data_IF_674306121462
#
_entry.id   IF_674306121462
#
_cell.length_a   1.000
_cell.length_b   1.000
_cell.length_c   1.000
_cell.angle_alpha   90.00
_cell.angle_beta   90.00
_cell.angle_gamma   90.00
#
_symmetry.space_group_name_H-M   'P 1'
#
loop_
_entity.id
_entity.type
_entity.pdbx_description
1 polymer ?
#
# COMPACT_ATOMS: atom_id res chain seq x y z
N UNK A 1 37.05 76.16 14.07
CA UNK A 1 38.09 75.91 15.23
C UNK A 1 38.39 74.51 14.91
N UNK A 2 39.78 74.08 14.78
CA UNK A 2 39.86 72.81 15.12
C UNK A 2 39.57 71.48 13.64
N UNK A 3 40.11 71.28 12.83
CA UNK A 3 41.61 70.70 12.56
C UNK A 3 41.66 69.19 12.96
N UNK A 4 41.74 68.45 12.44
CA UNK A 4 42.87 67.74 12.31
C UNK A 4 42.42 66.07 11.34
N UNK A 5 42.73 66.24 10.25
CA UNK A 5 44.15 65.67 10.08
C UNK A 5 44.29 63.93 9.63
N UNK A 6 44.22 63.65 8.28
CA UNK A 6 44.42 62.15 7.88
C UNK A 6 45.59 61.66 8.03
N UNK A 7 45.47 60.61 8.40
CA UNK A 7 47.18 59.41 8.15
C UNK A 7 46.80 58.26 6.76
N UNK A 8 47.22 58.29 5.90
CA UNK A 8 47.30 57.28 4.65
C UNK A 8 48.03 56.17 5.37
N UNK A 9 48.06 55.15 5.43
CA UNK A 9 48.92 54.12 5.72
C UNK A 9 49.03 53.24 3.95
N UNK A 10 50.01 53.21 3.70
CA UNK A 10 50.47 52.79 2.29
C UNK A 10 50.83 50.84 2.86
N UNK A 11 49.75 49.87 2.05
CA UNK A 11 49.93 48.50 2.23
C UNK A 11 50.85 48.25 0.84
N UNK A 12 51.51 47.23 1.13
CA UNK A 12 52.25 46.20 0.02
C UNK A 12 51.72 45.87 -0.94
N UNK A 13 51.74 45.69 -2.10
CA UNK A 13 51.59 44.71 -3.34
C UNK A 13 52.09 43.77 -3.03
N UNK A 14 51.57 42.57 -2.92
CA UNK A 14 52.18 41.15 -3.20
C UNK A 14 51.58 40.73 -4.24
N UNK A 15 53.00 39.86 -4.52
CA UNK A 15 53.06 39.42 -6.38
C UNK A 15 52.09 37.76 -5.78
N UNK A 16 50.90 37.67 -6.57
CA UNK A 16 50.44 36.50 -6.79
C UNK A 16 50.83 35.83 -8.11
N UNK A 17 51.50 34.79 -7.48
CA UNK A 17 51.93 33.81 -8.09
C UNK A 17 51.23 32.87 -8.53
N UNK A 18 50.66 32.51 -10.05
CA UNK A 18 49.75 31.72 -10.64
C UNK A 18 50.38 30.48 -10.90
N UNK A 19 49.88 29.19 -9.90
CA UNK A 19 50.43 27.78 -9.74
C UNK A 19 49.05 27.05 -11.08
N UNK A 20 48.60 26.87 -11.76
CA UNK A 20 48.33 25.93 -12.37
C UNK A 20 48.42 24.50 -12.38
N UNK A 21 47.13 24.27 -11.27
CA UNK A 21 46.91 23.04 -10.82
C UNK A 21 46.02 22.12 -11.86
N UNK A 22 46.38 21.29 -12.59
CA UNK A 22 45.82 20.64 -13.71
C UNK A 22 45.00 19.53 -12.71
N UNK A 23 43.35 19.63 -12.73
CA UNK A 23 42.94 18.81 -12.46
C UNK A 23 42.62 17.56 -13.02
N UNK A 24 43.30 16.32 -12.76
CA UNK A 24 42.92 15.29 -13.58
C UNK A 24 41.77 14.56 -12.85
N UNK A 25 40.28 15.10 -13.65
CA UNK A 25 39.09 14.47 -13.15
C UNK A 25 38.72 12.75 -13.72
N UNK A 26 39.43 11.69 -13.25
CA UNK A 26 39.07 10.69 -12.98
C UNK A 26 37.74 10.29 -12.87
N UNK A 27 36.85 10.27 -13.75
CA UNK A 27 35.95 9.29 -13.76
C UNK A 27 36.24 8.23 -12.70
N UNK A 28 35.50 7.97 -12.01
CA UNK A 28 35.64 6.64 -11.11
C UNK A 28 34.08 6.43 -11.07
N UNK A 29 33.68 5.52 -12.22
CA UNK A 29 32.78 5.14 -12.03
C UNK A 29 32.86 4.22 -10.77
N UNK A 30 31.73 4.53 -9.87
CA UNK A 30 31.70 3.95 -8.52
C UNK A 30 30.18 2.72 -9.44
N UNK A 31 31.01 1.55 -9.22
CA UNK A 31 30.51 0.50 -9.79
C UNK A 31 29.49 -0.09 -7.97
N UNK A 32 29.00 0.42 -7.99
CA UNK A 32 27.89 0.15 -6.55
C UNK A 32 27.76 -1.57 -6.84
N UNK A 33 27.71 -1.87 -5.84
CA UNK A 33 27.77 -3.74 -5.51
C UNK A 33 26.71 -4.17 -5.95
N UNK A 34 26.23 -4.54 -7.11
CA UNK A 34 24.86 -5.04 -7.09
C UNK A 34 24.14 -5.74 -6.23
N UNK A 35 23.25 -5.49 -5.39
CA UNK A 35 22.32 -5.74 -4.01
C UNK A 35 22.53 -7.94 -4.51
N UNK A 36 23.46 -8.42 -4.17
CA UNK A 36 23.19 -9.42 -3.79
C UNK A 36 21.75 -10.36 -3.14
N UNK A 37 21.36 -11.03 -3.83
CA UNK A 37 20.35 -12.03 -3.70
C UNK A 37 20.47 -11.67 -2.11
N UNK A 38 19.37 -11.62 -1.25
CA UNK A 38 19.64 -12.45 0.13
C UNK A 38 19.70 -13.38 0.42
N UNK A 39 19.94 -14.48 1.48
CA UNK A 39 20.46 -15.65 1.64
C UNK A 39 18.96 -16.30 2.15
N UNK A 40 18.53 -17.16 2.00
CA UNK A 40 17.56 -18.22 2.69
C UNK A 40 17.81 -18.44 3.83
N UNK A 41 16.63 -17.67 4.49
CA UNK A 41 16.34 -17.48 6.38
C UNK A 41 14.95 -18.87 6.32
N UNK A 42 15.75 -19.30 7.62
CA UNK A 42 14.77 -20.39 8.19
C UNK A 42 14.48 -19.68 9.66
N UNK A 43 12.75 -19.66 9.37
CA UNK A 43 12.27 -19.06 10.68
C UNK A 43 11.81 -19.96 10.99
N UNK A 44 11.71 -19.70 12.53
CA UNK A 44 10.31 -21.27 13.46
C UNK A 44 9.03 -20.71 13.68
N UNK A 45 7.79 -20.88 13.01
CA UNK A 45 6.43 -20.74 13.76
C UNK A 45 5.92 -21.70 14.62
N UNK A 46 4.80 -21.49 15.23
CA UNK A 46 4.01 -22.22 15.86
C UNK A 46 3.84 -22.98 16.11
N UNK A 47 3.65 -23.27 14.20
CA UNK A 47 3.36 -24.56 13.44
C UNK A 47 4.71 -25.22 12.48
N UNK A 48 5.16 -24.49 12.00
CA UNK A 48 6.31 -24.68 11.23
C UNK A 48 7.63 -24.13 11.03
N UNK A 49 8.46 -25.02 10.66
CA UNK A 49 9.62 -24.01 10.31
C UNK A 49 9.35 -23.93 9.21
N UNK A 50 9.60 -22.16 8.56
CA UNK A 50 9.49 -21.83 7.56
C UNK A 50 11.03 -21.25 6.40
N UNK A 51 10.75 -21.20 5.33
CA UNK A 51 11.88 -20.80 4.35
C UNK A 51 11.33 -19.70 3.61
N UNK A 52 12.14 -18.67 4.08
CA UNK A 52 12.14 -17.31 3.43
C UNK A 52 12.65 -16.93 2.36
N UNK A 53 12.42 -17.26 1.06
CA UNK A 53 13.23 -17.33 -0.16
C UNK A 53 13.41 -16.43 -0.66
N UNK A 54 14.28 -15.22 -1.36
CA UNK A 54 14.25 -14.14 -2.18
C UNK A 54 14.12 -14.65 -3.64
N UNK A 55 12.72 -14.01 -4.01
CA UNK A 55 12.17 -14.63 -5.57
C UNK A 55 12.86 -13.63 -6.15
N UNK A 56 13.08 -11.93 -6.22
CA UNK A 56 13.33 -10.89 -7.01
C UNK A 56 14.00 -9.85 -5.87
N UNK A 57 14.66 -9.28 -6.59
CA UNK A 57 15.43 -8.06 -5.87
C UNK A 57 15.88 -6.93 -6.72
N UNK A 58 15.84 -5.49 -6.09
CA UNK A 58 15.63 -4.38 -6.68
C UNK A 58 14.67 -3.41 -7.12
N UNK A 59 13.22 -3.96 -6.64
CA UNK A 59 12.48 -3.09 -6.52
C UNK A 59 12.61 -2.16 -5.46
N UNK A 60 12.16 -1.10 -6.43
CA UNK A 60 12.59 0.65 -5.27
C UNK A 60 11.13 0.39 -4.57
N UNK A 61 10.91 0.55 -3.56
CA UNK A 61 9.78 0.84 -2.61
C UNK A 61 8.33 0.39 -3.61
N UNK A 62 8.37 -0.98 -3.26
CA UNK A 62 7.60 -2.22 -3.79
C UNK A 62 6.11 -2.05 -2.62
N UNK A 63 4.94 -1.65 -3.66
CA UNK A 63 3.68 -1.56 -2.62
C UNK A 63 3.04 -2.52 -3.06
N UNK A 64 1.92 -2.77 -3.86
CA UNK A 64 1.39 -3.74 -4.39
C UNK A 64 1.63 -5.02 -5.20
N UNK A 65 1.27 -6.28 -5.25
CA UNK A 65 1.61 -7.38 -6.28
C UNK A 65 0.57 -8.23 -6.79
N UNK A 66 0.12 -8.65 -7.63
CA UNK A 66 -0.73 -9.60 -7.95
C UNK A 66 0.13 -10.96 -9.33
N UNK A 67 -0.58 -11.73 -9.17
CA UNK A 67 -0.04 -12.83 -9.98
C UNK A 67 -0.86 -12.41 -11.31
N UNK A 68 -0.42 -13.01 -12.72
CA UNK A 68 -0.74 -13.17 -13.46
C UNK A 68 -1.01 -14.45 -14.02
N UNK A 69 -0.21 -15.18 -13.98
CA UNK A 69 -0.40 -16.70 -13.34
C UNK A 69 0.85 -17.28 -12.38
N UNK A 70 1.33 -18.66 -12.82
CA UNK A 70 2.11 -19.46 -11.85
C UNK A 70 3.15 -19.02 -11.70
N UNK A 71 3.57 -18.18 -12.69
CA UNK A 71 5.28 -17.75 -13.34
C UNK A 71 5.40 -16.52 -13.25
N UNK A 72 4.58 -15.64 -13.84
CA UNK A 72 4.61 -14.05 -13.58
C UNK A 72 3.55 -13.52 -12.43
N UNK A 73 4.54 -12.11 -12.12
CA UNK A 73 3.92 -11.46 -10.77
C UNK A 73 4.09 -10.27 -11.40
N UNK A 74 2.93 -8.92 -11.20
CA UNK A 74 3.67 -7.59 -11.33
C UNK A 74 3.34 -7.07 -9.98
N UNK A 75 4.31 -6.06 -9.80
CA UNK A 75 4.72 -5.41 -8.72
C UNK A 75 4.51 -3.87 -9.40
N UNK A 76 4.12 -3.07 -7.93
CA UNK A 76 3.80 -1.53 -8.09
C UNK A 76 4.96 -0.97 -7.25
N UNK A 77 6.03 0.01 -8.18
CA UNK A 77 6.97 0.44 -7.23
C UNK A 77 6.36 1.80 -6.90
N UNK A 78 6.33 2.61 -6.04
CA UNK A 78 5.47 3.60 -5.58
C UNK A 78 6.05 5.00 -6.35
N UNK A 79 7.08 5.29 -7.19
CA UNK A 79 7.59 6.14 -7.57
C UNK A 79 7.04 5.72 -9.27
N UNK A 80 6.11 5.03 -9.19
CA UNK A 80 5.56 4.93 -10.57
C UNK A 80 5.72 4.19 -11.70
N UNK A 81 6.19 2.72 -11.40
CA UNK A 81 6.50 1.71 -12.10
C UNK A 81 5.91 0.43 -11.84
N UNK A 82 5.39 0.13 -12.78
CA UNK A 82 4.88 -0.94 -12.82
C UNK A 82 5.79 -2.13 -13.38
N UNK A 83 5.76 -3.37 -12.43
CA UNK A 83 7.04 -3.78 -13.04
C UNK A 83 6.54 -5.54 -12.91
N UNK A 84 7.17 -6.57 -13.89
CA UNK A 84 6.86 -8.24 -14.04
C UNK A 84 8.30 -8.50 -13.71
N UNK A 85 8.08 -9.57 -12.74
CA UNK A 85 8.72 -10.99 -11.95
C UNK A 85 8.58 -12.16 -12.96
N UNK A 86 9.19 -12.31 -13.89
CA UNK A 86 8.93 -13.65 -14.77
C UNK A 86 10.22 -14.68 -14.66
N UNK A 87 9.16 -16.01 -14.10
CA UNK A 87 10.19 -17.07 -14.02
C UNK A 87 11.34 -16.51 -12.65
N UNK A 88 11.24 -16.15 -11.85
CA UNK A 88 11.82 -15.60 -10.17
C UNK A 88 12.73 -14.06 -10.84
N UNK A 89 12.79 -13.91 -11.92
CA UNK A 89 13.59 -12.72 -12.56
C UNK A 89 12.53 -11.26 -12.48
N UNK A 90 13.04 -10.30 -11.62
CA UNK A 90 12.92 -8.97 -12.23
C UNK A 90 12.82 -8.75 -13.60
N UNK A 91 11.97 -8.26 -14.52
CA UNK A 91 12.03 -7.79 -15.91
C UNK A 91 12.75 -6.33 -15.80
N UNK A 92 14.19 -6.49 -16.71
CA UNK A 92 14.99 -4.91 -16.33
C UNK A 92 13.78 -3.53 -16.92
N UNK A 93 12.78 -4.05 -17.95
CA UNK A 93 11.84 -2.86 -18.27
C UNK A 93 10.81 -2.94 -17.87
N UNK A 94 9.85 -1.99 -17.26
CA UNK A 94 8.93 -1.88 -16.37
C UNK A 94 8.06 -1.96 -17.49
N UNK A 95 6.76 -1.99 -17.02
CA UNK A 95 5.61 -1.97 -18.17
C UNK A 95 5.41 -0.48 -18.58
N UNK A 96 5.06 -0.18 -20.14
CA UNK A 96 5.35 0.89 -20.59
C UNK A 96 3.42 1.40 -20.29
N UNK A 97 2.95 2.65 -20.48
CA UNK A 97 1.73 2.74 -20.59
C UNK A 97 0.70 3.79 -19.38
N UNK A 98 1.72 3.68 -18.08
CA UNK A 98 1.20 4.15 -17.25
C UNK A 98 0.42 5.19 -17.03
N UNK A 99 -0.62 6.16 -16.94
CA UNK A 99 -0.59 7.24 -16.76
C UNK A 99 0.28 7.89 -16.27
N UNK A 100 0.15 9.31 -15.81
CA UNK A 100 1.22 10.01 -15.03
C UNK A 100 0.88 10.03 -13.25
N UNK A 101 1.61 9.36 -12.38
CA UNK A 101 1.83 9.39 -11.33
C UNK A 101 2.24 10.76 -10.47
N UNK A 102 1.74 10.88 -9.23
CA UNK A 102 1.81 12.06 -8.71
C UNK A 102 2.66 11.19 -7.33
N UNK A 103 4.14 10.84 -6.84
CA UNK A 103 4.67 10.63 -5.56
C UNK A 103 4.19 12.10 -4.69
N UNK A 104 2.76 11.81 -4.07
CA UNK A 104 3.65 12.91 -2.68
C UNK A 104 3.04 12.21 -1.25
N UNK A 105 4.22 12.80 -0.37
CA UNK A 105 4.22 11.65 1.04
C UNK A 105 3.84 10.20 0.60
N UNK A 106 2.73 9.75 1.19
CA UNK A 106 2.31 8.69 0.87
C UNK A 106 2.05 7.78 -0.21
N UNK A 107 1.36 8.68 -1.09
CA UNK A 107 0.82 8.71 -2.46
C UNK A 107 2.31 8.26 -3.44
N UNK A 108 1.73 7.80 -4.20
CA UNK A 108 2.56 7.26 -5.70
C UNK A 108 1.77 5.94 -6.47
N UNK A 109 2.42 5.10 -7.01
CA UNK A 109 1.87 4.00 -7.73
C UNK A 109 1.45 2.86 -6.12
N UNK A 110 0.11 2.15 -6.42
CA UNK A 110 -0.41 1.82 -5.20
C UNK A 110 -0.65 0.35 -5.26
N UNK A 111 -1.73 0.25 -5.51
CA UNK A 111 -2.03 -1.76 -5.52
C UNK A 111 -2.23 -1.75 -7.12
N UNK A 112 -2.41 -3.57 -7.33
CA UNK A 112 -2.67 -3.70 -8.50
C UNK A 112 -3.30 -4.86 -8.33
N UNK A 113 -4.13 -5.21 -8.95
CA UNK A 113 -4.91 -6.31 -9.14
C UNK A 113 -5.69 -6.61 -10.97
N UNK A 114 -5.37 -7.91 -10.75
CA UNK A 114 -6.17 -8.66 -12.27
C UNK A 114 -7.65 -8.95 -12.13
N UNK A 115 -8.02 -8.27 -13.15
CA UNK A 115 -9.93 -8.64 -13.19
C UNK A 115 -9.77 -9.90 -13.08
N UNK A 116 -11.33 -10.69 -12.15
CA UNK A 116 -11.35 -11.82 -12.24
C UNK A 116 -11.41 -13.01 -13.76
N UNK A 117 -11.70 -12.23 -14.18
CA UNK A 117 -11.58 -12.54 -15.66
C UNK A 117 -10.27 -12.73 -17.13
N UNK A 118 -8.85 -12.36 -15.93
CA UNK A 118 -8.07 -11.77 -16.48
C UNK A 118 -7.32 -12.78 -17.91
N UNK A 119 -7.87 -14.10 -17.38
CA UNK A 119 -6.97 -14.91 -18.91
C UNK A 119 -7.38 -14.60 -19.75
N UNK A 120 -8.87 -13.99 -19.85
CA UNK A 120 -9.74 -14.42 -21.11
C UNK A 120 -9.61 -12.68 -21.71
N UNK A 121 -9.32 -12.18 -21.16
CA UNK A 121 -9.60 -10.18 -21.10
C UNK A 121 -8.76 -9.87 -21.22
N UNK A 122 -7.30 -10.30 -20.42
CA UNK A 122 -5.85 -9.60 -20.02
C UNK A 122 -5.87 -7.97 -19.07
N UNK A 123 -7.33 -7.66 -18.65
CA UNK A 123 -7.71 -6.42 -17.62
C UNK A 123 -6.72 -6.71 -16.33
N UNK A 124 -6.13 -5.32 -16.36
CA UNK A 124 -5.38 -5.24 -14.93
C UNK A 124 -6.03 -3.83 -14.25
N UNK A 125 -6.31 -3.67 -12.92
CA UNK A 125 -6.64 -2.88 -12.30
C UNK A 125 -5.49 -2.22 -11.57
N UNK A 126 -5.35 -0.62 -11.23
CA UNK A 126 -3.98 -0.32 -10.53
C UNK A 126 -4.82 1.18 -9.48
N UNK A 127 -4.70 1.45 -8.36
CA UNK A 127 -4.65 2.65 -7.45
C UNK A 127 -3.19 3.30 -7.95
N UNK A 128 -3.60 4.74 -8.02
CA UNK A 128 -2.18 5.40 -7.78
C UNK A 128 -3.00 6.69 -7.46
N UNK A 129 -2.03 7.52 -6.83
CA UNK A 129 -1.97 9.21 -6.82
C UNK A 129 -1.74 9.79 -8.06
N UNK A 130 -2.93 11.48 -8.23
CA UNK A 130 -2.93 11.83 -9.09
C UNK A 130 -3.50 13.18 -9.16
N UNK A 131 -2.52 14.45 -9.73
CA UNK A 131 -3.60 15.57 -8.88
C UNK A 131 -1.97 16.75 -9.41
N UNK A 132 -2.39 17.82 -8.78
CA UNK A 132 -1.23 18.51 -8.83
C UNK A 132 -0.71 19.30 -7.46
N UNK A 133 -0.26 20.35 -6.96
CA UNK A 133 0.68 20.10 -5.41
C UNK A 133 -0.17 20.61 -4.86
N UNK A 134 -1.72 21.12 -5.44
CA UNK A 134 -2.51 21.53 -4.13
C UNK A 134 -3.76 20.69 -4.64
N UNK A 135 -3.89 19.79 -5.09
CA UNK A 135 -4.76 19.23 -5.27
C UNK A 135 -4.57 17.50 -5.90
N UNK A 136 -4.14 16.54 -4.37
CA UNK A 136 -3.90 15.42 -4.72
C UNK A 136 -4.95 14.64 -4.33
N UNK A 137 -5.10 13.21 -5.14
CA UNK A 137 -5.91 12.25 -4.50
C UNK A 137 -6.06 10.44 -5.15
N UNK A 138 -6.80 9.87 -4.75
CA UNK A 138 -6.04 8.23 -5.14
C UNK A 138 -7.44 8.63 -5.82
N UNK A 139 -7.05 8.02 -7.60
CA UNK A 139 -7.65 7.51 -8.29
C UNK A 139 -7.23 6.06 -8.90
N UNK A 140 -8.03 5.53 -9.72
CA UNK A 140 -8.38 3.92 -10.32
C UNK A 140 -8.52 3.79 -11.77
N UNK A 141 -7.26 3.39 -12.29
CA UNK A 141 -7.25 2.76 -13.69
C UNK A 141 -7.18 1.45 -14.31
N UNK A 142 -7.60 1.34 -15.10
CA UNK A 142 -7.62 -0.28 -15.80
C UNK A 142 -6.79 -0.01 -17.20
N UNK A 143 -6.12 -1.17 -17.56
CA UNK A 143 -6.17 -1.18 -19.09
C UNK A 143 -5.94 -2.62 -19.23
N UNK A 144 -5.60 -3.01 -21.01
CA UNK A 144 -5.59 -4.53 -21.17
C UNK A 144 -3.72 -4.41 -21.04
N UNK A 145 -3.27 -5.23 -20.69
CA UNK A 145 -1.71 -6.23 -20.47
C UNK A 145 -1.57 -6.49 -21.83
N UNK A 146 -0.62 -6.29 -22.24
CA UNK A 146 0.23 -6.62 -23.33
C UNK A 146 1.13 -7.12 -23.97
N UNK A 147 2.23 -7.57 -24.42
CA UNK A 147 3.01 -7.94 -24.94
C UNK A 147 4.14 -8.94 -24.19
N UNK A 148 5.31 -9.18 -23.61
CA UNK A 148 5.72 -10.29 -23.34
C UNK A 148 7.46 -9.84 -22.79
N UNK A 149 8.11 -10.94 -22.27
CA UNK A 149 9.22 -10.41 -21.84
C UNK A 149 10.48 -10.32 -23.23
N UNK A 150 10.18 -10.40 -23.92
CA UNK A 150 11.10 -9.79 -25.23
C UNK A 150 10.80 -8.75 -26.22
N UNK A 151 9.62 -8.41 -26.09
CA UNK A 151 8.71 -7.31 -26.94
C UNK A 151 8.89 -6.23 -25.75
N UNK A 152 9.08 -6.30 -24.88
CA UNK A 152 8.48 -5.42 -23.56
C UNK A 152 7.29 -5.51 -23.11
N UNK A 153 6.54 -5.88 -21.52
CA UNK A 153 4.80 -5.55 -21.14
C UNK A 153 4.63 -3.80 -21.21
N UNK A 154 3.11 -3.52 -22.03
CA UNK A 154 2.55 -2.01 -22.04
C UNK A 154 1.35 -2.29 -21.59
N UNK A 155 0.58 -1.51 -21.64
CA UNK A 155 -0.51 -1.23 -21.16
C UNK A 155 -1.35 -0.06 -22.57
N UNK A 156 -2.47 -1.23 -23.17
CA UNK A 156 -3.39 -0.72 -23.95
C UNK A 156 -4.76 -0.20 -23.45
N UNK A 157 -5.69 0.01 -23.61
CA UNK A 157 -6.40 0.74 -23.81
C UNK A 157 -6.84 1.52 -22.61
N UNK A 158 -6.01 2.02 -21.87
CA UNK A 158 -5.87 2.49 -20.87
C UNK A 158 -7.00 4.02 -20.02
N UNK A 159 -7.87 3.25 -19.35
CA UNK A 159 -9.11 4.30 -18.61
C UNK A 159 -8.92 4.75 -17.18
N UNK A 160 -9.10 5.49 -16.88
CA UNK A 160 -9.46 6.07 -15.58
C UNK A 160 -11.17 5.92 -15.13
N UNK A 161 -11.21 5.10 -14.15
CA UNK A 161 -12.79 4.72 -14.18
C UNK A 161 -13.07 5.27 -12.56
N UNK A 162 -12.68 6.00 -11.84
CA UNK A 162 -12.70 6.31 -10.77
C UNK A 162 -11.65 7.70 -10.04
N UNK A 163 -11.99 8.80 -9.70
CA UNK A 163 -11.30 9.67 -8.85
C UNK A 163 -11.83 10.43 -7.74
N UNK A 164 -11.58 10.08 -6.44
CA UNK A 164 -11.17 10.57 -5.30
C UNK A 164 -11.83 12.24 -5.77
N UNK A 165 -12.58 12.28 -4.54
CA UNK A 165 -12.98 13.92 -4.41
C UNK A 165 -13.79 13.73 -3.10
N UNK A 166 -13.51 15.03 -2.21
CA UNK A 166 -12.62 16.12 -3.20
C UNK A 166 -11.10 15.62 -3.12
N UNK A 167 -10.57 16.04 -3.84
CA UNK A 167 -8.45 15.67 -3.56
C UNK A 167 -8.46 17.24 -2.91
N UNK A 168 -6.98 16.84 -2.33
CA UNK A 168 -6.70 18.55 -1.63
C UNK A 168 -5.11 17.85 -1.37
N UNK A 169 -4.24 18.70 -0.59
CA UNK A 169 -2.93 19.21 -0.14
C UNK A 169 -2.49 18.34 0.90
N UNK A 170 -3.27 17.21 1.41
CA UNK A 170 -2.65 16.13 2.21
C UNK A 170 -1.55 15.13 2.28
N UNK A 171 -0.43 14.91 2.66
CA UNK A 171 0.14 13.71 1.90
C UNK A 171 -0.05 12.57 2.79
N UNK A 172 -0.78 12.26 3.83
CA UNK A 172 -1.03 11.15 4.13
C UNK A 172 -1.95 10.51 3.96
N UNK A 173 -2.12 9.20 4.64
CA UNK A 173 -3.70 8.38 4.19
C UNK A 173 -4.53 8.16 2.53
N UNK A 174 -3.55 7.54 1.84
CA UNK A 174 -4.51 7.39 0.36
C UNK A 174 -4.85 6.30 0.31
N UNK A 175 -5.03 5.23 1.49
CA UNK A 175 -6.08 3.91 1.35
C UNK A 175 -5.35 3.14 -0.05
N UNK A 176 -5.92 3.14 -1.09
CA UNK A 176 -5.69 2.56 -2.00
C UNK A 176 -5.98 0.95 -2.45
N UNK A 177 -6.21 0.19 -1.09
CA UNK A 177 -6.06 -1.44 -1.70
C UNK A 177 -7.67 -1.88 -2.70
N UNK A 178 -7.20 -2.65 -3.39
CA UNK A 178 -8.27 -2.95 -5.08
C UNK A 178 -8.67 -4.66 -4.64
N UNK A 179 -10.13 -4.91 -4.26
CA UNK A 179 -10.99 -6.12 -3.96
C UNK A 179 -11.73 -6.64 -4.51
N UNK A 180 -11.83 -7.10 -5.88
CA UNK A 180 -13.34 -7.82 -6.62
C UNK A 180 -13.88 -8.50 -5.31
N UNK A 181 -14.99 -8.43 -5.63
CA UNK A 181 -16.27 -9.13 -4.60
C UNK A 181 -16.64 -10.35 -5.94
N UNK A 182 -17.34 -11.20 -5.17
CA UNK A 182 -18.11 -12.70 -6.47
C UNK A 182 -18.72 -12.19 -7.05
N UNK A 183 -19.47 -10.76 -7.46
CA UNK A 183 -20.16 -10.32 -8.37
C UNK A 183 -19.93 -9.78 -9.33
N UNK A 184 -18.14 -9.50 -9.00
CA UNK A 184 -17.57 -8.74 -10.11
C UNK A 184 -17.48 -6.89 -9.93
N UNK A 185 -17.65 -6.63 -8.41
CA UNK A 185 -17.43 -5.36 -8.39
C UNK A 185 -16.31 -5.25 -7.70
N UNK A 186 -15.73 -4.06 -7.67
CA UNK A 186 -14.61 -3.95 -6.95
C UNK A 186 -15.04 -2.67 -5.82
N UNK A 187 -14.24 -3.04 -4.91
CA UNK A 187 -13.77 -2.59 -3.92
C UNK A 187 -12.67 -1.27 -3.68
N UNK A 188 -12.80 -0.16 -3.45
CA UNK A 188 -11.63 0.74 -3.48
C UNK A 188 -11.25 1.36 -1.86
N UNK A 189 -10.56 0.71 -1.47
CA UNK A 189 -10.29 1.28 -0.13
C UNK A 189 -9.59 3.08 -0.23
N UNK A 190 -10.13 3.90 0.57
CA UNK A 190 -10.33 4.95 0.43
C UNK A 190 -9.27 5.77 2.17
N UNK A 191 -8.40 6.74 2.19
CA UNK A 191 -8.09 7.74 3.59
C UNK A 191 -8.68 8.71 3.64
N UNK A 192 -8.73 9.07 5.05
CA UNK A 192 -8.72 10.57 5.20
C UNK A 192 -8.12 12.02 4.82
N UNK A 193 -7.08 11.38 4.30
CA UNK A 193 -6.04 12.44 3.75
C UNK A 193 -5.67 13.62 5.27
N UNK A 194 -5.60 13.18 6.39
CA UNK A 194 -5.24 13.90 7.37
C UNK A 194 -6.21 14.72 7.69
N UNK A 195 -7.54 14.72 6.96
CA UNK A 195 -8.97 15.37 7.40
C UNK A 195 -9.85 14.30 7.64
N UNK A 196 -9.54 14.06 9.40
CA UNK A 196 -10.64 13.43 9.84
C UNK A 196 -11.38 13.25 10.20
N UNK A 197 -12.24 14.46 10.08
CA UNK A 197 -13.60 15.04 10.04
C UNK A 197 -14.57 14.55 8.47
N UNK A 198 -13.77 14.78 8.11
CA UNK A 198 -14.50 13.98 6.12
C UNK A 198 -14.50 12.40 6.20
N UNK A 199 -14.16 11.93 7.47
CA UNK A 199 -14.23 10.29 7.35
C UNK A 199 -16.18 10.27 7.72
N UNK A 200 -16.46 11.25 8.05
CA UNK A 200 -18.03 11.20 8.22
C UNK A 200 -19.16 11.76 7.55
N UNK A 201 -18.19 12.42 6.67
CA UNK A 201 -19.06 13.75 5.48
C UNK A 201 -19.18 12.48 3.97
N UNK A 202 -20.99 12.64 3.70
CA UNK A 202 -21.38 11.44 2.95
C UNK A 202 -21.00 12.31 1.87
N UNK A 203 -20.89 13.72 1.41
CA UNK A 203 -20.50 14.12 0.22
C UNK A 203 -19.36 14.14 -0.76
N UNK A 204 -18.13 13.69 0.17
CA UNK A 204 -17.17 13.21 -0.32
C UNK A 204 -16.45 11.79 -0.19
N UNK A 205 -15.21 11.30 -0.57
CA UNK A 205 -14.97 9.93 -0.64
C UNK A 205 -13.73 9.81 0.39
N UNK A 206 -13.61 10.72 1.58
CA UNK A 206 -12.44 10.88 2.49
C UNK A 206 -12.66 9.70 3.25
N UNK A 207 -11.58 8.53 3.90
CA UNK A 207 -12.23 7.93 5.27
C UNK A 207 -13.64 7.28 4.68
N UNK A 208 -13.27 6.71 3.11
CA UNK A 208 -14.75 5.76 2.78
C UNK A 208 -14.10 4.31 2.51
N UNK A 209 -14.85 3.50 1.74
CA UNK A 209 -14.61 2.15 0.79
C UNK A 209 -15.72 2.64 -0.11
N UNK A 210 -15.51 2.55 -1.24
CA UNK A 210 -16.43 2.61 -2.44
C UNK A 210 -16.19 1.36 -3.07
N UNK A 211 -17.82 1.10 -3.61
CA UNK A 211 -17.63 0.05 -4.48
C UNK A 211 -18.34 0.59 -6.26
N UNK A 212 -17.55 -0.38 -7.10
CA UNK A 212 -17.97 0.05 -8.59
C UNK A 212 -17.87 -1.05 -9.35
N UNK A 213 -18.58 -1.05 -10.34
CA UNK A 213 -18.34 -1.96 -11.15
C UNK A 213 -16.97 -1.59 -12.08
N UNK A 214 -16.86 -2.86 -12.66
CA UNK A 214 -15.23 -2.90 -13.47
C UNK A 214 -15.11 -1.51 -14.55
N UNK A 215 -16.08 -0.96 -14.71
CA UNK A 215 -15.53 0.00 -15.26
C UNK A 215 -16.24 1.63 -14.51
N UNK A 216 -16.36 1.32 -13.35
CA UNK A 216 -16.14 2.44 -12.66
C UNK A 216 -17.68 3.08 -12.18
N UNK A 217 -18.85 2.45 -12.66
CA UNK A 217 -20.14 2.98 -12.71
C UNK A 217 -20.69 2.41 -11.31
N UNK A 218 -21.52 2.89 -10.44
CA UNK A 218 -22.09 2.46 -9.38
C UNK A 218 -23.07 1.30 -9.70
N UNK A 219 -22.82 0.56 -8.54
CA UNK A 219 -23.68 -0.71 -8.51
C UNK A 219 -24.93 -0.16 -7.84
N UNK A 220 -26.32 -0.66 -8.30
CA UNK A 220 -27.50 -0.22 -8.38
C UNK A 220 -27.99 -0.81 -6.82
N UNK A 221 -27.19 -1.92 -6.25
CA UNK A 221 -27.45 -2.38 -5.02
C UNK A 221 -26.30 -1.65 -4.34
N UNK A 222 -25.48 -0.40 -4.44
CA UNK A 222 -25.08 -0.07 -3.07
C UNK A 222 -25.96 0.89 -2.09
N UNK A 223 -25.64 1.01 -0.70
CA UNK A 223 -26.21 0.91 0.07
C UNK A 223 -26.61 2.40 0.34
N UNK A 224 -26.02 3.61 -0.59
CA UNK A 224 -26.40 5.05 -0.46
C UNK A 224 -26.95 5.74 -2.02
N UNK A 225 -27.33 5.03 -2.57
CA UNK A 225 -27.61 5.36 -4.40
C UNK A 225 -28.69 5.80 -4.27
N UNK A 226 -29.38 6.22 -3.29
CA UNK A 226 -30.88 7.07 -3.49
C UNK A 226 -30.58 7.77 -2.23
N UNK A 227 -30.03 8.15 -1.29
CA UNK A 227 -29.48 8.95 -0.43
C UNK A 227 -28.99 10.63 -0.54
N UNK A 228 -30.12 11.32 -0.50
CA UNK A 228 -29.46 12.65 -0.52
C UNK A 228 -28.75 13.39 -0.08
N UNK A 229 -27.71 13.98 -0.80
CA UNK A 229 -26.43 14.63 -0.43
C UNK A 229 -24.84 13.57 -0.13
N UNK A 230 -24.97 12.03 -0.23
CA UNK A 230 -24.24 11.14 -0.44
C UNK A 230 -23.80 10.78 -1.41
N UNK A 231 -22.65 10.50 -1.86
CA UNK A 231 -21.96 9.77 -2.92
C UNK A 231 -22.73 8.15 -2.96
N UNK A 232 -22.89 8.19 -3.89
CA UNK A 232 -23.47 6.71 -4.28
C UNK A 232 -22.92 5.35 -4.38
N UNK A 233 -21.74 6.10 -5.05
CA UNK A 233 -20.08 5.14 -4.78
C UNK A 233 -19.84 4.33 -3.37
N UNK A 234 -20.11 5.22 -2.48
CA UNK A 234 -19.86 4.90 -0.91
C UNK A 234 -20.59 3.47 -0.23
N UNK A 235 -19.67 2.70 0.28
CA UNK A 235 -19.89 1.57 0.70
C UNK A 235 -20.10 1.23 1.99
N UNK A 236 -19.00 2.23 2.49
CA UNK A 236 -18.62 2.19 3.85
C UNK A 236 -17.93 3.35 4.59
N UNK A 237 -18.15 3.82 5.70
CA UNK A 237 -17.66 5.45 6.05
C UNK A 237 -17.03 5.51 7.50
N UNK A 238 -16.27 6.25 8.29
CA UNK A 238 -15.83 6.45 9.35
C UNK A 238 -14.47 5.56 9.39
N UNK A 239 -13.61 5.51 8.07
CA UNK A 239 -12.32 5.12 8.12
C UNK A 239 -11.75 6.12 8.33
N UNK A 240 -9.73 5.75 8.89
CA UNK A 240 -8.74 6.90 9.14
C UNK A 240 -7.67 6.42 7.54
N UNK A 241 -7.16 5.21 7.14
CA UNK A 241 -6.67 4.54 6.30
C UNK A 241 -6.65 3.38 6.26
N UNK A 242 -7.44 3.01 5.21
CA UNK A 242 -7.44 1.86 4.87
C UNK A 242 -6.23 1.13 3.84
N UNK A 243 -5.20 0.26 4.69
CA UNK A 243 -4.13 0.00 3.78
C UNK A 243 -4.12 -1.72 3.42
N UNK A 244 -5.00 -2.42 3.88
CA UNK A 244 -5.44 -3.92 3.46
C UNK A 244 -6.61 -4.26 3.43
N UNK A 245 -7.02 -5.17 2.23
CA UNK A 245 -8.41 -5.76 2.53
C UNK A 245 -8.01 -7.45 1.76
N UNK A 246 -9.07 -7.76 1.91
CA UNK A 246 -9.37 -9.47 1.18
C UNK A 246 -10.80 -9.33 1.66
N UNK A 247 -11.37 -11.08 0.47
CA UNK A 247 -12.32 -11.39 0.90
C UNK A 247 -12.48 -12.49 1.59
N UNK A 248 -13.02 -13.17 3.01
CA UNK A 248 -12.86 -14.08 3.72
C UNK A 248 -13.54 -15.38 2.16
N UNK A 249 -12.45 -16.17 2.50
CA UNK A 249 -12.86 -17.18 1.52
C UNK A 249 -14.14 -18.07 1.43
N UNK A 250 -14.47 -17.88 2.54
CA UNK A 250 -15.78 -18.77 2.69
C UNK A 250 -17.15 -17.94 2.68
N UNK A 251 -17.16 -16.57 3.67
CA UNK A 251 -18.44 -15.68 3.64
C UNK A 251 -18.19 -15.14 2.47
N UNK A 252 -17.26 -15.05 1.80
CA UNK A 252 -17.16 -13.70 0.81
C UNK A 252 -17.13 -12.38 1.20
N UNK A 253 -17.79 -12.09 2.70
CA UNK A 253 -17.70 -10.43 3.17
C UNK A 253 -15.96 -9.86 2.91
N UNK A 254 -16.10 -8.67 2.90
CA UNK A 254 -14.82 -7.96 2.41
C UNK A 254 -14.18 -7.71 4.28
N UNK A 255 -13.33 -8.40 4.24
CA UNK A 255 -12.22 -7.83 5.61
C UNK A 255 -11.07 -6.86 5.22
N UNK A 256 -10.99 -6.21 6.07
CA UNK A 256 -10.18 -4.50 5.95
C UNK A 256 -9.36 -4.40 7.22
N UNK A 257 -8.52 -3.52 7.15
CA UNK A 257 -7.59 -3.07 8.27
C UNK A 257 -7.31 -2.04 7.80
N UNK A 258 -6.89 -1.14 9.09
CA UNK A 258 -6.53 -0.03 8.68
C UNK A 258 -5.61 0.77 10.02
N UNK A 259 -4.91 1.62 9.62
CA UNK A 259 -3.95 2.47 10.85
C UNK A 259 -4.87 3.64 11.70
N UNK A 260 -5.17 3.04 12.75
CA UNK A 260 -5.56 4.01 13.95
C UNK A 260 -4.26 4.89 13.76
N UNK A 261 -4.54 6.14 14.64
CA UNK A 261 -3.24 7.33 15.49
C UNK A 261 -2.14 6.62 15.60
N UNK A 262 -1.97 7.38 17.01
CA UNK A 262 -0.95 6.50 18.08
C UNK A 262 -1.33 5.80 18.60
N UNK A 263 -1.53 3.95 18.03
CA UNK A 263 -2.25 3.27 18.76
C UNK A 263 -3.55 2.97 18.15
N UNK A 264 -3.79 1.84 18.37
CA UNK A 264 -5.74 1.64 17.52
C UNK A 264 -5.68 1.04 16.26
N UNK A 265 -4.71 0.58 15.74
CA UNK A 265 -4.75 -0.30 14.01
C UNK A 265 -5.72 -1.27 14.09
N UNK A 266 -6.71 -1.10 13.03
CA UNK A 266 -7.93 -2.49 13.55
C UNK A 266 -8.08 -3.42 12.67
N UNK A 267 -8.85 -4.47 12.49
CA UNK A 267 -9.21 -5.28 11.25
C UNK A 267 -10.82 -5.41 11.78
N UNK A 268 -11.39 -5.00 10.86
CA UNK A 268 -13.13 -4.99 10.80
C UNK A 268 -13.21 -5.67 9.55
N UNK A 269 -14.45 -6.07 9.61
CA UNK A 269 -15.69 -6.82 8.63
C UNK A 269 -16.79 -5.86 7.99
N UNK A 270 -16.01 -5.33 6.97
CA UNK A 270 -16.72 -3.90 6.32
C UNK A 270 -18.06 -4.50 5.19
N UNK A 271 -18.94 -4.10 5.82
CA UNK A 271 -20.47 -4.15 5.72
C UNK A 271 -21.00 -3.26 4.74
N UNK A 272 -21.79 -3.68 4.22
CA UNK A 272 -22.91 -2.33 3.50
C UNK A 272 -23.37 -1.15 4.58
N UNK A 273 -23.15 -0.17 4.45
CA UNK A 273 -24.12 1.21 5.04
C UNK A 273 -23.46 1.49 6.33
N UNK A 274 -22.19 0.41 6.51
CA UNK A 274 -21.77 0.77 8.15
C UNK A 274 -20.65 1.65 8.79
N UNK A 275 -20.87 2.72 9.39
CA UNK A 275 -19.41 3.46 9.79
C UNK A 275 -18.83 2.59 10.93
N UNK A 276 -17.42 2.95 10.44
CA UNK A 276 -16.59 2.65 11.73
C UNK A 276 -15.40 3.48 12.30
N UNK A 277 -16.65 4.35 12.68
CA UNK A 277 -16.08 5.12 13.42
C UNK A 277 -15.29 6.65 13.42
N UNK A 278 -14.75 6.53 13.17
CA UNK A 278 -13.22 7.32 12.71
C UNK A 278 -14.07 8.60 12.49
N UNK A 279 -13.60 9.53 12.74
CA UNK A 279 -12.64 10.22 14.19
C UNK A 279 -13.26 9.81 15.81
N UNK A 280 -14.69 9.97 15.10
CA UNK A 280 -15.76 9.94 16.32
C UNK A 280 -15.37 9.04 17.82
N UNK A 281 -14.72 7.77 17.27
CA UNK A 281 -14.37 6.91 17.89
C UNK A 281 -13.11 6.00 17.50
N UNK A 282 -12.24 5.72 19.05
CA UNK A 282 -11.01 4.94 18.27
C UNK A 282 -10.45 4.89 19.50
N UNK A 283 -9.67 3.78 19.51
CA UNK A 283 -8.40 2.96 20.35
C UNK A 283 -7.41 3.91 20.50
N UNK A 284 -6.74 4.37 19.94
CA UNK A 284 -5.81 5.43 19.77
C UNK A 284 -5.81 6.73 20.05
N UNK A 285 -4.96 7.94 20.17
CA UNK A 285 -4.77 8.77 20.67
C UNK A 285 -3.80 9.76 20.05
N UNK A 286 -4.09 10.89 20.06
CA UNK A 286 -3.11 12.24 19.01
C UNK A 286 -1.55 11.98 18.98
N UNK A 287 -0.61 11.98 18.07
CA UNK A 287 0.53 11.92 17.92
C UNK A 287 1.00 12.33 18.80
N UNK A 288 2.41 12.40 19.73
CA UNK A 288 2.89 13.32 20.73
C UNK A 288 2.48 14.08 21.88
N UNK A 289 1.40 14.61 21.97
CA UNK A 289 0.38 14.55 23.09
C UNK A 289 -0.08 14.01 23.92
N UNK A 290 -0.60 12.82 23.00
CA UNK A 290 -1.21 11.60 24.01
C UNK A 290 -2.60 11.47 24.39
N UNK A 291 -3.10 13.34 23.79
CA UNK A 291 -4.48 13.14 24.02
C UNK A 291 -5.50 12.88 23.60
N UNK A 292 -6.53 12.51 24.03
CA UNK A 292 -7.88 11.55 23.29
C UNK A 292 -8.17 12.19 22.36
N UNK A 293 -8.80 11.35 20.90
CA UNK A 293 -9.36 11.47 19.68
C UNK A 293 -10.66 11.22 19.77
N UNK A 294 -11.94 12.03 19.61
CA UNK A 294 -13.41 11.56 19.30
C UNK A 294 -14.13 11.63 21.02
N UNK A 295 -14.82 10.75 21.25
CA UNK A 295 -15.60 11.21 22.06
C UNK A 295 -15.34 9.43 23.29
N UNK A 296 -14.87 8.78 22.49
CA UNK A 296 -14.34 7.47 22.89
C UNK A 296 -14.00 6.00 22.45
N UNK A 297 -13.80 5.06 22.58
CA UNK A 297 -13.67 3.87 21.90
C UNK A 297 -15.11 3.02 21.23
N UNK A 298 -16.13 3.52 21.63
CA UNK A 298 -17.52 3.43 21.29
C UNK A 298 -18.52 3.68 21.16
N UNK A 299 -19.03 3.71 20.39
CA UNK A 299 -20.33 4.96 20.02
C UNK A 299 -21.85 3.69 19.49
N UNK A 300 -22.77 4.31 20.03
CA UNK A 300 -24.14 3.51 19.13
C UNK A 300 -24.25 4.00 18.04
N UNK A 301 -24.12 2.55 16.92
CA UNK A 301 -24.29 3.09 15.27
C UNK A 301 -23.20 3.02 14.54
N UNK A 302 -21.94 2.65 15.70
CA UNK A 302 -20.87 2.73 14.68
C UNK A 302 -19.93 1.19 15.47
N UNK A 303 -19.16 0.54 14.18
CA UNK A 303 -19.34 -0.78 14.38
C UNK A 303 -17.60 -0.77 15.42
N UNK A 304 -17.42 -1.93 15.86
CA UNK A 304 -16.35 -2.41 16.52
C UNK A 304 -15.19 -3.28 15.80
N UNK A 305 -13.99 -3.22 15.89
CA UNK A 305 -12.92 -3.92 15.68
C UNK A 305 -13.08 -5.43 15.84
N UNK A 306 -12.77 -6.69 14.83
CA UNK A 306 -12.88 -7.78 15.36
C UNK A 306 -11.11 -8.13 15.71
N UNK A 307 -10.47 -6.73 15.94
CA UNK A 307 -9.14 -7.33 16.38
C UNK A 307 -8.39 -5.97 16.62
N UNK A 308 -7.39 -5.76 17.77
CA UNK A 308 -6.85 -3.81 17.60
C UNK A 308 -5.37 -4.24 18.15
N UNK A 309 -4.53 -3.38 17.54
CA UNK A 309 -3.29 -3.37 18.00
C UNK A 309 -2.86 -2.15 18.92
N UNK A 310 -2.55 -1.88 20.11
CA UNK A 310 -1.76 -1.08 20.94
C UNK A 310 -0.58 -1.60 21.36
N UNK A 311 0.51 -1.06 21.03
CA UNK A 311 0.85 0.03 20.47
C UNK A 311 0.44 -0.54 18.77
N UNK A 312 0.80 0.86 17.82
CA UNK A 312 0.41 0.09 16.51
C UNK A 312 1.40 -0.63 15.67
N UNK A 313 1.15 -1.59 15.07
CA UNK A 313 2.54 -2.07 14.20
C UNK A 313 2.07 -1.73 12.47
N UNK A 314 1.53 -0.56 12.04
CA UNK A 314 1.07 -0.39 10.95
C UNK A 314 0.62 -1.46 10.06
N UNK A 315 -0.22 -1.59 10.33
CA UNK A 315 -0.58 -2.90 9.44
C UNK A 315 -0.83 -2.78 7.84
N UNK A 316 -0.34 -3.27 6.76
CA UNK A 316 -0.04 -3.43 5.20
C UNK A 316 -1.20 -4.32 4.01
N UNK A 317 0.13 -4.86 3.88
CA UNK A 317 -0.64 -6.03 3.26
C UNK A 317 -1.50 -6.97 3.95
N UNK A 318 -2.60 -8.05 3.43
CA UNK A 318 -3.61 -8.70 4.04
C UNK A 318 -3.87 -9.77 3.02
N UNK A 319 -4.36 -10.90 3.83
CA UNK A 319 -4.48 -12.31 2.77
C UNK A 319 -5.09 -13.21 3.69
N UNK A 320 -6.02 -14.00 3.22
CA UNK A 320 -6.64 -15.13 3.68
C UNK A 320 -5.75 -16.29 3.49
N UNK A 321 -5.26 -17.17 3.72
CA UNK A 321 -4.34 -18.36 3.25
C UNK A 321 -4.96 -19.70 2.94
N UNK A 322 -4.82 -19.64 1.52
CA UNK A 322 -6.11 -21.08 1.31
C UNK A 322 -5.54 -21.57 0.46
N UNK A 323 -4.02 -22.00 0.72
CA UNK A 323 -2.85 -22.75 0.08
C UNK A 323 -3.05 -24.17 0.90
N UNK A 324 -2.27 -25.50 0.46
CA UNK A 324 -2.31 -26.78 0.83
C UNK A 324 -0.99 -26.78 1.27
N UNK A 325 0.28 -25.96 1.34
CA UNK A 325 1.23 -25.57 1.40
C UNK A 325 1.49 -26.43 3.24
N UNK A 326 0.61 -25.44 3.64
CA UNK A 326 0.48 -25.06 5.32
C UNK A 326 -0.86 -25.31 5.79
N UNK A 327 -1.35 -26.79 5.96
CA UNK A 327 -2.66 -26.79 6.27
C UNK A 327 -3.41 -26.62 7.53
N UNK A 328 -2.48 -25.93 8.96
CA UNK A 328 -2.34 -25.98 10.05
C UNK A 328 -3.08 -24.46 9.42
N UNK A 329 -2.83 -23.62 8.23
CA UNK A 329 -2.84 -22.14 8.13
C UNK A 329 -3.90 -21.77 7.71
N UNK A 330 -4.64 -22.45 7.07
CA UNK A 330 -5.94 -22.74 5.99
C UNK A 330 -7.11 -22.17 7.05
N UNK A 331 -7.26 -20.47 6.23
CA UNK A 331 -8.19 -20.06 6.85
C UNK A 331 -8.19 -18.64 7.81
N UNK A 332 -6.41 -18.51 8.43
CA UNK A 332 -5.90 -17.67 8.94
C UNK A 332 -6.02 -16.83 8.07
N UNK A 333 -6.06 -15.81 8.78
CA UNK A 333 -5.88 -13.93 8.41
C UNK A 333 -4.12 -13.66 8.38
N UNK A 334 -3.23 -12.85 7.47
CA UNK A 334 -2.36 -12.94 7.33
C UNK A 334 -1.83 -11.16 7.13
N UNK A 335 -1.19 -10.76 8.14
CA UNK A 335 -1.68 -8.72 8.11
C UNK A 335 0.27 -8.81 8.08
N UNK A 336 0.39 -7.96 7.28
CA UNK A 336 1.70 -7.40 7.21
C UNK A 336 2.18 -6.36 7.84
N UNK A 337 3.40 -5.76 8.45
CA UNK A 337 3.47 -4.52 9.22
C UNK A 337 4.76 -3.91 8.75
N UNK A 338 4.56 -2.67 8.85
CA UNK A 338 5.51 -1.91 8.19
C UNK A 338 6.66 -1.21 9.57
N UNK A 339 5.71 -0.91 10.56
CA UNK A 339 6.20 -0.30 11.68
C UNK A 339 6.64 -1.96 12.63
N UNK A 340 6.24 -2.85 12.46
CA UNK A 340 6.39 -4.11 13.41
C UNK A 340 7.55 -4.66 12.84
N UNK A 341 7.42 -4.65 11.70
CA UNK A 341 8.71 -5.40 10.60
C UNK A 341 8.56 -6.83 10.72
N UNK A 342 7.17 -6.82 10.76
CA UNK A 342 6.59 -9.05 10.76
C UNK A 342 5.79 -8.94 9.96
N UNK A 343 5.04 -9.84 10.01
CA UNK A 343 3.74 -10.56 9.76
C UNK A 343 2.90 -10.91 11.02
N UNK A 344 2.04 -10.08 11.41
CA UNK A 344 1.15 -11.00 11.84
C UNK A 344 -0.02 -12.07 10.99
N UNK A 345 0.00 -13.31 11.95
CA UNK A 345 -1.03 -14.41 12.00
C UNK A 345 -2.36 -14.60 12.80
N UNK A 346 -3.29 -14.23 12.01
CA UNK A 346 -4.23 -13.93 13.28
C UNK A 346 -5.33 -15.72 12.75
N UNK A 347 -5.45 -16.35 14.18
CA UNK A 347 -6.36 -17.45 13.83
C UNK A 347 -7.36 -17.29 13.98
N UNK A 348 -8.09 -17.70 13.42
CA UNK A 348 -9.89 -17.17 13.76
C UNK A 348 -10.63 -18.31 13.53
N UNK A 349 -11.37 -17.93 14.85
CA UNK A 349 -12.94 -18.84 14.78
C UNK A 349 -14.14 -18.52 14.59
N UNK A 350 -14.54 -18.54 13.43
CA UNK A 350 -15.77 -17.95 13.03
C UNK A 350 -14.92 -16.55 12.33
N UNK A 351 -15.86 -15.62 12.89
CA UNK A 351 -15.38 -14.26 13.05
C UNK A 351 -14.56 -13.64 14.20
N UNK A 352 -14.15 -14.43 14.93
CA UNK A 352 -13.22 -14.39 16.17
C UNK A 352 -11.52 -14.50 16.02
N UNK A 353 -11.22 -13.61 16.30
CA UNK A 353 -9.84 -13.73 16.39
C UNK A 353 -9.44 -14.07 17.59
N UNK A 354 -8.86 -15.77 17.60
CA UNK A 354 -8.71 -16.09 18.72
C UNK A 354 -6.99 -16.69 19.24
N UNK A 355 -6.29 -15.97 18.19
CA UNK A 355 -4.61 -15.78 18.71
C UNK A 355 -4.20 -14.59 17.50
N UNK A 356 -2.47 -14.26 18.03
CA UNK A 356 -2.07 -13.63 17.54
C UNK A 356 -0.86 -14.66 17.39
N UNK A 357 -0.14 -14.79 16.46
CA UNK A 357 1.48 -14.96 16.48
C UNK A 357 2.83 -14.16 14.84
N UNK A 358 3.31 -13.43 15.58
CA UNK A 358 4.42 -13.15 15.17
C UNK A 358 5.22 -13.74 14.26
N UNK A 359 5.80 -13.26 13.17
CA UNK A 359 6.35 -14.26 12.14
C UNK A 359 7.56 -12.99 11.93
N UNK A 360 8.49 -13.17 12.00
CA UNK A 360 9.53 -12.26 11.22
C UNK A 360 10.38 -12.53 10.51
N UNK A 361 11.40 -11.47 9.93
CA UNK A 361 12.48 -12.13 9.05
C UNK A 361 11.79 -11.63 7.36
N UNK A 362 11.13 -11.13 7.44
CA UNK A 362 10.64 -10.53 5.86
C UNK A 362 10.66 -8.79 6.37
N UNK A 363 11.40 -7.87 7.12
CA UNK A 363 11.69 -6.85 7.11
C UNK A 363 10.34 -6.25 7.35
N UNK A 364 10.60 -4.64 6.44
CA UNK A 364 9.41 -4.07 6.63
C UNK A 364 8.57 -4.48 5.46
N UNK A 365 7.08 -5.00 6.22
CA UNK A 365 6.87 -6.13 4.90
C UNK A 365 5.29 -5.19 4.52
N UNK A 366 5.19 -5.06 3.18
CA UNK A 366 4.32 -3.64 2.42
C UNK A 366 3.20 -4.66 1.84
N UNK A 367 3.43 -5.51 1.28
CA UNK A 367 2.00 -6.71 0.87
C UNK A 367 2.17 -8.28 1.36
N UNK A 368 1.23 -8.69 1.15
CA UNK A 368 0.95 -10.29 1.71
C UNK A 368 0.29 -10.77 0.49
N UNK A 369 0.28 -11.92 -0.06
CA UNK A 369 -0.46 -12.79 -1.13
C UNK A 369 -0.32 -14.01 -0.66
N UNK A 370 -1.70 -14.68 -1.31
CA UNK A 370 -1.67 -16.52 -1.10
C UNK A 370 -1.12 -16.70 -2.84
N UNK A 371 0.19 -17.11 -3.19
CA UNK A 371 0.45 -17.43 -4.34
C UNK A 371 -0.12 -18.56 -5.00
N UNK A 372 -0.32 -18.65 -6.29
CA UNK A 372 -1.36 -19.67 -7.05
C UNK A 372 -0.57 -21.24 -6.97
N UNK A 373 0.74 -21.26 -5.93
CA UNK A 373 1.63 -22.78 -5.92
C UNK A 373 1.46 -22.65 -4.56
N UNK A 374 0.34 -21.92 -3.70
CA UNK A 374 0.10 -22.51 -2.50
C UNK A 374 1.10 -21.84 -1.07
N UNK A 375 2.27 -20.94 -1.91
CA UNK A 375 2.90 -20.56 -1.27
C UNK A 375 2.48 -19.37 -0.74
N UNK A 376 2.79 -18.20 0.51
CA UNK A 376 2.85 -16.92 0.75
C UNK A 376 4.01 -16.46 -0.06
N UNK A 377 3.52 -15.06 -0.24
CA UNK A 377 4.37 -14.01 -1.16
C UNK A 377 4.21 -12.36 -0.45
N UNK A 378 5.47 -11.90 -0.21
CA UNK A 378 5.65 -11.12 0.83
C UNK A 378 6.67 -10.04 0.01
N UNK A 379 6.10 -8.54 -0.45
CA UNK A 379 6.79 -7.45 -0.23
C UNK A 379 7.28 -6.90 0.58
N UNK A 380 8.95 -7.12 0.58
CA UNK A 380 9.99 -6.43 1.74
C UNK A 380 10.19 -4.63 1.25
N UNK A 381 9.70 -3.73 1.73
CA UNK A 381 9.94 -2.57 1.58
C UNK A 381 11.36 -2.28 2.10
N UNK A 382 11.82 -2.51 2.99
CA UNK A 382 13.14 -2.57 3.67
C UNK A 382 14.20 -3.06 2.98
N UNK A 383 13.83 -4.28 2.21
CA UNK A 383 15.10 -5.21 1.57
C UNK A 383 14.73 -4.86 -0.20
N UNK A 384 14.06 -4.07 -0.53
CA UNK A 384 13.42 -4.17 -2.50
C UNK A 384 13.27 -5.04 -3.10
N UNK A 385 12.51 -6.16 -2.22
CA UNK A 385 12.51 -7.13 -2.69
C UNK A 385 11.15 -7.94 -2.66
N UNK A 386 10.71 -9.21 -3.60
CA UNK A 386 9.63 -9.75 -3.42
C UNK A 386 9.90 -11.04 -2.59
N UNK A 387 9.72 -11.61 -2.09
CA UNK A 387 10.03 -12.66 -0.83
C UNK A 387 8.79 -13.97 -0.66
N UNK A 388 9.43 -15.04 -0.96
CA UNK A 388 8.37 -16.22 -1.00
C UNK A 388 8.71 -17.19 0.71
N UNK A 389 7.56 -17.63 1.22
CA UNK A 389 7.53 -18.38 2.49
C UNK A 389 7.04 -19.46 1.75
N UNK A 390 7.99 -20.18 1.89
CA UNK A 390 7.71 -22.13 1.80
C UNK A 390 7.87 -22.71 3.18
N UNK A 391 7.61 -24.18 3.20
CA UNK A 391 8.01 -24.73 4.34
C UNK A 391 9.49 -25.44 4.20
N UNK A 392 9.84 -25.45 5.18
CA UNK A 392 11.81 -25.59 5.27
C UNK A 392 11.78 -27.38 5.23
N UNK A 393 10.33 -27.82 5.31
CA UNK A 393 11.38 -29.49 5.15
C UNK A 393 11.23 -29.43 6.43
#
# INVERSE_FOLDING_TARGET
MNTSATNQEVQPRALVSLVLLACLVGAATQIWPGAGIAADRIVGTEDYRVRIVPVASGLDTPWGMTFLDRNRILVTEKPGRLRVVEGGKLLPRPVAGLPAVRVHGQGGLLDVTTHPQFASNGLIYWSFANGDDANVGTEVARGKLAGDAAAGYRLDQVEVIFRQQPKNTGSPHFGSRLVWDRAGNLFVTLGDRGQMQEAQNMSGHLGKIVRLTETGKVPVDNPFVRQAGARPEIFSLGNRNVQGAALHPVTGELWAHEHGPQGGDEVNIIRAGRNYGWPVITYGVNYGSGTKIGEGTEKAGMEQPLWKWIPSIAPSGMAFYTGDKFPKWKGNLFVGALAGQLIARLTLDGDTVVREERIRGTGRTRDIRAGPDGNLYVLSESEGALLRIEPAG
#
